data_IF_901749941382
#
_entry.id   IF_901749941382
#
_cell.length_a   1.000
_cell.length_b   1.000
_cell.length_c   1.000
_cell.angle_alpha   90.00
_cell.angle_beta   90.00
_cell.angle_gamma   90.00
#
_symmetry.space_group_name_H-M   'P 1'
#
loop_
_entity.id
_entity.type
_entity.pdbx_description
1 polymer ?
#
# COMPACT_ATOMS: atom_id res chain seq x y z
N UNK A 1 -5.86 25.62 -14.58
CA UNK A 1 -6.07 24.77 -15.52
C UNK A 1 -4.81 23.91 -16.32
N UNK A 2 -3.56 24.54 -16.54
CA UNK A 2 -2.27 24.21 -16.80
C UNK A 2 -1.57 23.68 -15.45
N UNK A 3 -1.94 24.91 -14.92
CA UNK A 3 -1.29 24.64 -12.99
C UNK A 3 -1.97 23.39 -12.14
N UNK A 4 -3.13 23.18 -12.05
CA UNK A 4 -3.56 22.20 -11.68
C UNK A 4 -3.00 20.28 -12.60
N UNK A 5 -2.78 20.46 -13.76
CA UNK A 5 -2.26 19.46 -14.55
C UNK A 5 -0.89 19.36 -14.13
N UNK A 6 -0.38 20.33 -14.26
CA UNK A 6 1.41 19.90 -13.90
C UNK A 6 1.50 19.48 -12.21
N UNK A 7 0.49 19.96 -11.37
CA UNK A 7 0.67 19.79 -9.63
C UNK A 7 0.04 18.16 -9.56
N UNK A 8 -0.90 17.89 -10.61
CA UNK A 8 -1.54 16.68 -10.30
C UNK A 8 -0.63 15.19 -11.23
N UNK A 9 0.64 16.29 -11.85
CA UNK A 9 1.33 15.26 -12.71
C UNK A 9 2.63 14.95 -11.79
N UNK A 10 3.30 16.20 -11.67
CA UNK A 10 4.46 16.66 -11.06
C UNK A 10 4.57 16.07 -9.11
N UNK A 11 3.63 16.23 -8.23
CA UNK A 11 3.50 15.93 -7.11
C UNK A 11 3.81 14.34 -6.69
N UNK A 12 2.76 13.76 -7.57
CA UNK A 12 2.74 12.32 -7.85
C UNK A 12 3.83 11.49 -8.08
N UNK A 13 5.06 12.18 -9.03
CA UNK A 13 6.05 11.90 -9.21
C UNK A 13 6.86 11.89 -8.36
N UNK A 14 7.18 13.02 -7.53
CA UNK A 14 7.73 13.43 -6.63
C UNK A 14 7.88 12.43 -5.60
N UNK A 15 6.39 12.06 -5.23
CA UNK A 15 6.21 11.01 -4.13
C UNK A 15 6.57 9.53 -4.53
N UNK A 16 6.36 9.21 -5.69
CA UNK A 16 6.91 8.23 -6.24
C UNK A 16 8.24 7.64 -6.08
N UNK A 17 8.97 8.91 -6.33
CA UNK A 17 10.22 9.34 -6.56
C UNK A 17 11.01 9.00 -5.20
N UNK A 18 10.48 9.75 -4.51
CA UNK A 18 11.07 10.02 -3.30
C UNK A 18 10.79 8.44 -2.31
N UNK A 19 9.41 8.20 -2.45
CA UNK A 19 9.63 6.60 -1.50
C UNK A 19 10.04 5.64 -2.16
N UNK A 20 10.39 5.87 -3.54
CA UNK A 20 11.49 4.33 -4.19
C UNK A 20 12.83 4.29 -3.34
N UNK A 21 13.45 5.69 -3.12
CA UNK A 21 14.68 6.04 -3.00
C UNK A 21 14.40 5.52 -1.35
N UNK A 22 13.49 6.13 -0.22
CA UNK A 22 13.17 5.81 1.27
C UNK A 22 13.30 4.41 1.07
N UNK A 23 12.45 3.56 0.07
CA UNK A 23 12.36 2.16 0.35
C UNK A 23 13.76 1.04 0.33
N UNK A 24 14.93 1.64 -1.01
CA UNK A 24 15.66 1.36 -1.02
C UNK A 24 17.16 1.82 0.77
N UNK A 25 16.41 2.64 1.44
CA UNK A 25 17.70 2.96 1.97
C UNK A 25 17.03 2.29 3.52
N UNK A 26 15.26 1.94 3.59
CA UNK A 26 15.04 1.45 5.21
C UNK A 26 15.52 0.19 5.30
N UNK A 27 15.32 -0.89 4.38
CA UNK A 27 15.33 -2.11 4.29
C UNK A 27 15.36 -3.01 3.03
N UNK A 28 17.14 -3.82 3.00
CA UNK A 28 16.55 -4.60 1.35
C UNK A 28 15.51 -5.16 1.23
N UNK A 29 15.07 -5.65 2.13
CA UNK A 29 13.55 -6.50 1.30
C UNK A 29 12.54 -5.83 0.52
N UNK A 30 12.37 -4.21 1.07
CA UNK A 30 11.76 -3.66 0.44
C UNK A 30 11.67 -3.30 -1.09
N UNK A 31 12.94 -3.42 -1.92
CA UNK A 31 12.82 -3.76 -3.33
C UNK A 31 12.21 -4.82 -3.70
N UNK A 32 12.00 -5.97 -2.97
CA UNK A 32 11.49 -7.25 -3.93
C UNK A 32 9.35 -6.53 -3.53
N UNK A 33 8.94 -6.01 -2.33
CA UNK A 33 7.24 -5.60 -2.26
C UNK A 33 7.37 -4.49 -2.60
N UNK A 34 8.04 -3.34 -2.32
CA UNK A 34 7.28 -1.90 -2.39
C UNK A 34 7.44 -1.14 -3.29
N UNK A 35 8.66 -1.34 -3.77
CA UNK A 35 9.26 -0.52 -5.40
C UNK A 35 8.73 -0.93 -6.18
N UNK A 36 8.49 -2.63 -6.54
CA UNK A 36 7.63 -2.83 -7.32
C UNK A 36 5.77 -2.36 -7.30
N UNK A 37 5.48 -2.21 -5.85
CA UNK A 37 4.13 -1.53 -5.67
C UNK A 37 4.30 -0.26 -5.97
N UNK A 38 5.37 0.64 -5.89
CA UNK A 38 5.06 1.61 -6.04
C UNK A 38 5.19 2.22 -8.04
N UNK A 39 5.99 1.24 -8.46
CA UNK A 39 5.78 1.63 -9.64
C UNK A 39 4.64 1.18 -10.47
N UNK A 40 4.01 -0.01 -10.14
CA UNK A 40 2.48 -0.16 -10.35
C UNK A 40 1.61 0.82 -9.97
N UNK A 41 1.48 1.40 -8.65
CA UNK A 41 0.87 2.17 -8.33
C UNK A 41 0.78 3.25 -9.40
N UNK A 42 1.60 3.97 -9.44
CA UNK A 42 2.24 5.11 -10.46
C UNK A 42 1.26 4.73 -11.66
N UNK A 43 1.71 3.60 -12.46
CA UNK A 43 1.05 3.24 -13.96
C UNK A 43 -0.22 3.17 -13.66
N UNK A 44 -0.76 2.84 -12.57
CA UNK A 44 -2.14 2.75 -12.03
C UNK A 44 -2.77 4.24 -11.74
N UNK A 45 -2.37 4.79 -11.03
CA UNK A 45 -2.63 6.34 -11.41
C UNK A 45 -2.96 7.40 -12.09
N UNK A 46 -1.48 6.82 -13.26
CA UNK A 46 -1.68 7.88 -14.55
C UNK A 46 -2.60 7.31 -15.53
N UNK A 47 -2.88 5.63 -15.62
CA UNK A 47 -4.01 5.24 -16.53
C UNK A 47 -5.21 5.15 -16.27
N UNK A 48 -5.43 6.12 -14.67
CA UNK A 48 -6.95 6.22 -13.97
C UNK A 48 -6.81 7.44 -13.75
N UNK A 49 -6.75 7.59 -11.69
CA UNK A 49 -7.31 8.98 -11.08
C UNK A 49 -6.78 9.73 -11.60
N UNK A 50 -5.45 9.72 -12.17
CA UNK A 50 -4.92 11.19 -13.06
C UNK A 50 -6.30 11.93 -14.53
N UNK A 51 -6.52 10.74 -14.74
CA UNK A 51 -7.54 11.10 -16.34
C UNK A 51 -9.08 11.73 -14.89
N UNK A 52 -9.50 10.81 -14.81
CA UNK A 52 -10.71 10.64 -14.17
C UNK A 52 -10.64 10.30 -12.66
N UNK A 53 -11.23 10.59 -11.75
CA UNK A 53 -11.74 10.22 -10.39
C UNK A 53 -12.19 9.11 -10.50
N UNK A 54 -12.43 8.55 -9.29
CA UNK A 54 -13.64 6.83 -9.05
C UNK A 54 -14.09 7.76 -8.02
N UNK A 55 -15.70 6.80 -8.13
CA UNK A 55 -16.80 7.40 -7.35
C UNK A 55 -15.71 7.15 -5.91
N UNK A 56 -16.42 8.16 -5.31
CA UNK A 56 -15.62 8.19 -3.40
C UNK A 56 -16.13 7.42 -3.02
N UNK A 57 -18.08 7.34 -2.85
CA UNK A 57 -18.58 6.89 -2.45
C UNK A 57 -19.04 5.31 -2.33
N UNK A 58 -18.03 5.14 -3.36
CA UNK A 58 -18.06 3.78 -3.75
C UNK A 58 -16.16 2.82 -2.82
N UNK A 59 -15.32 3.76 -3.56
CA UNK A 59 -13.93 3.76 -3.16
C UNK A 59 -14.08 3.59 -1.63
N UNK A 60 -14.00 4.84 -0.91
CA UNK A 60 -13.91 5.36 0.06
C UNK A 60 -14.27 4.39 1.48
N UNK A 61 -15.29 3.90 1.53
CA UNK A 61 -15.54 2.71 2.56
C UNK A 61 -15.41 1.54 2.76
N UNK A 62 -14.72 0.85 1.70
CA UNK A 62 -14.06 -0.31 1.57
C UNK A 62 -13.04 0.38 1.73
N UNK A 63 -11.93 1.40 1.62
CA UNK A 63 -10.69 1.65 1.60
C UNK A 63 -9.99 1.93 3.36
N UNK A 64 -11.57 2.63 3.94
CA UNK A 64 -11.36 3.04 5.48
C UNK A 64 -11.46 1.26 5.99
N UNK A 65 -12.14 0.17 5.67
CA UNK A 65 -12.21 -0.93 5.82
C UNK A 65 -10.69 -1.61 6.10
N UNK A 66 -10.35 -1.77 4.77
CA UNK A 66 -8.95 -2.04 4.44
C UNK A 66 -7.79 -1.30 5.48
N UNK A 67 -8.42 0.16 5.13
CA UNK A 67 -6.83 0.23 5.82
C UNK A 67 -6.79 0.17 8.12
N UNK A 68 -8.39 0.10 8.81
CA UNK A 68 -8.48 -0.86 9.80
C UNK A 68 -8.23 -1.76 9.79
N UNK A 69 -8.19 -2.90 9.17
CA UNK A 69 -7.70 -4.32 8.61
C UNK A 69 -6.13 -3.88 8.79
N UNK A 70 -5.53 -3.34 8.05
CA UNK A 70 -3.85 -3.39 8.05
C UNK A 70 -3.28 -2.47 9.71
N UNK A 71 -3.77 -2.09 10.27
CA UNK A 71 -3.58 -2.03 11.94
C UNK A 71 -3.40 -2.75 12.29
N UNK A 72 -4.52 -4.15 12.08
CA UNK A 72 -4.85 -5.17 12.57
C UNK A 72 -3.76 -6.16 12.24
N UNK A 73 -2.92 -6.39 10.59
CA UNK A 73 -2.49 -6.70 10.21
C UNK A 73 -0.96 -6.52 10.82
N UNK A 74 -0.48 -5.34 10.82
CA UNK A 74 0.51 -4.95 11.41
C UNK A 74 0.21 -5.59 13.01
N UNK A 75 -0.38 -5.43 13.78
CA UNK A 75 -0.57 -5.47 15.36
C UNK A 75 0.01 -6.82 15.25
N UNK A 76 -0.19 -7.74 13.90
CA UNK A 76 -0.12 -9.64 14.36
C UNK A 76 0.99 -9.72 13.64
N UNK A 77 1.83 -8.92 12.75
CA UNK A 77 3.38 -9.11 12.59
C UNK A 77 4.49 -8.29 13.37
N UNK A 78 4.13 -7.35 14.24
CA UNK A 78 4.27 -6.99 15.59
C UNK A 78 4.54 -7.98 16.94
N UNK A 79 3.50 -8.30 17.16
CA UNK A 79 3.45 -9.15 17.97
C UNK A 79 4.55 -10.15 17.93
N UNK A 80 4.07 -10.99 16.79
CA UNK A 80 4.29 -12.48 16.06
C UNK A 80 6.13 -12.60 15.73
N UNK A 81 6.55 -11.27 15.76
CA UNK A 81 7.72 -11.02 15.20
C UNK A 81 8.07 -11.36 14.11
N UNK A 82 7.07 -10.70 12.73
CA UNK A 82 7.59 -10.92 11.09
C UNK A 82 8.57 -10.13 11.19
N UNK A 83 9.34 -9.11 11.83
CA UNK A 83 10.17 -8.36 11.72
C UNK A 83 11.50 -8.75 11.59
N UNK A 84 11.73 -9.85 12.67
CA UNK A 84 12.79 -11.16 12.79
C UNK A 84 12.91 -11.96 11.64
N UNK A 85 11.23 -12.95 11.80
CA UNK A 85 11.15 -14.20 11.20
C UNK A 85 11.14 -13.92 9.20
N UNK A 86 11.01 -13.17 8.57
CA UNK A 86 11.05 -12.41 7.19
C UNK A 86 12.25 -12.55 6.80
N UNK A 87 13.57 -11.99 7.27
CA UNK A 87 14.55 -11.87 7.34
C UNK A 87 15.39 -13.18 7.49
N UNK A 88 14.85 -13.88 8.17
CA UNK A 88 15.28 -15.46 8.25
C UNK A 88 15.28 -15.85 6.87
N UNK A 89 13.87 -15.88 6.37
CA UNK A 89 13.74 -16.80 5.56
C UNK A 89 13.88 -16.39 4.58
N UNK A 90 14.29 -14.86 4.33
CA UNK A 90 14.78 -14.34 2.72
C UNK A 90 16.21 -14.43 2.46
N UNK A 91 17.26 -15.44 3.25
CA UNK A 91 18.56 -15.88 3.00
C UNK A 91 19.49 -14.95 3.69
N UNK A 92 19.65 -14.42 4.71
CA UNK A 92 20.29 -13.74 5.97
C UNK A 92 20.12 -12.11 5.77
N UNK A 93 19.09 -11.53 5.22
CA UNK A 93 19.10 -10.29 5.18
C UNK A 93 18.75 -9.78 6.77
N UNK A 94 19.47 -8.59 7.33
CA UNK A 94 19.29 -7.89 8.81
C UNK A 94 18.30 -8.34 8.88
N UNK A 95 17.79 -8.74 10.31
CA UNK A 95 16.99 -8.47 10.94
C UNK A 95 16.18 -6.48 10.67
N UNK A 96 14.86 -6.46 10.89
CA UNK A 96 14.55 -5.08 10.73
C UNK A 96 14.80 -4.72 12.20
N UNK A 97 15.43 -3.30 12.26
CA UNK A 97 15.23 -2.34 13.47
C UNK A 97 13.47 -2.34 14.32
N UNK A 98 13.36 -2.69 15.45
CA UNK A 98 11.83 -2.67 15.89
C UNK A 98 11.30 -0.78 15.53
N UNK A 99 12.34 -0.28 16.18
CA UNK A 99 11.74 1.29 16.36
C UNK A 99 11.43 1.51 14.19
N UNK A 100 12.19 0.99 13.56
CA UNK A 100 12.37 1.63 12.32
C UNK A 100 11.14 0.96 11.61
N UNK A 101 10.65 -0.14 12.31
CA UNK A 101 9.66 -0.71 11.39
C UNK A 101 8.72 -0.43 12.13
N UNK A 102 8.58 -0.20 13.78
CA UNK A 102 6.89 0.37 13.98
C UNK A 102 6.48 2.02 12.97
N UNK A 103 8.32 2.93 13.28
CA UNK A 103 7.60 4.19 13.06
C UNK A 103 7.54 4.36 11.57
N UNK A 104 8.08 3.66 10.62
CA UNK A 104 7.97 3.67 8.94
C UNK A 104 6.50 3.04 8.78
N UNK A 105 5.78 2.08 9.43
CA UNK A 105 4.23 1.66 9.13
C UNK A 105 3.75 2.73 9.91
N UNK A 106 4.02 3.23 11.22
CA UNK A 106 2.96 4.64 11.49
C UNK A 106 3.14 5.59 10.38
N UNK A 107 4.35 6.15 9.77
CA UNK A 107 4.42 7.01 9.27
C UNK A 107 3.73 6.95 7.67
N UNK A 108 3.33 5.10 7.16
CA UNK A 108 2.80 4.97 6.00
C UNK A 108 1.19 5.25 6.06
N UNK A 109 0.93 4.49 7.59
CA UNK A 109 -0.84 4.43 7.96
C UNK A 109 -1.07 6.12 7.98
N UNK A 110 -0.30 6.86 8.52
CA UNK A 110 -0.87 8.56 8.44
C UNK A 110 -0.65 8.80 7.04
N UNK A 111 -0.02 8.29 6.41
CA UNK A 111 -0.13 9.22 4.22
C UNK A 111 -1.48 8.47 4.38
N UNK A 112 -1.55 6.79 4.74
CA UNK A 112 -3.01 6.66 3.77
C UNK A 112 -4.22 6.96 4.80
N UNK A 113 -4.26 7.45 5.55
CA UNK A 113 -5.49 8.20 6.02
C UNK A 113 -5.45 9.80 5.72
N UNK A 114 -4.34 10.78 5.38
CA UNK A 114 -4.31 11.92 4.93
C UNK A 114 -4.36 11.30 3.39
N UNK A 115 -4.24 10.53 2.51
CA UNK A 115 -4.88 9.78 1.60
C UNK A 115 -6.11 9.84 1.07
N UNK A 116 -6.83 9.05 1.88
CA UNK A 116 -8.57 8.91 1.85
C UNK A 116 -9.14 10.12 2.44
N UNK A 117 -8.26 11.15 3.37
CA UNK A 117 -9.07 12.57 3.20
C UNK A 117 -8.84 13.28 1.95
N UNK A 118 -7.91 13.26 0.92
CA UNK A 118 -7.19 13.61 -0.04
C UNK A 118 -8.51 13.14 -1.10
N UNK A 119 -8.67 11.84 -1.65
CA UNK A 119 -9.53 11.45 -1.62
C UNK A 119 -10.81 11.77 -1.57
N UNK A 120 -11.63 12.13 -0.16
CA UNK A 120 -12.72 12.39 0.37
C UNK A 120 -13.06 13.98 -0.97
N UNK A 121 -11.76 15.09 -0.50
CA UNK A 121 -11.82 16.34 -0.77
C UNK A 121 -12.44 16.34 -2.31
N UNK A 122 -11.89 14.92 -2.98
CA UNK A 122 -11.48 15.20 -4.88
C UNK A 122 -10.63 15.47 -5.00
N UNK A 123 -9.14 15.17 -4.63
CA UNK A 123 -7.93 15.85 -4.73
C UNK A 123 -7.28 14.54 -5.83
N UNK A 124 -6.25 14.53 -6.91
CA UNK A 124 -6.11 13.96 -7.29
C UNK A 124 -4.60 13.39 -7.24
N UNK A 125 -3.84 14.12 -6.66
CA UNK A 125 -2.70 13.96 -6.30
C UNK A 125 -2.45 13.23 -5.16
N UNK A 126 -2.84 12.78 -4.31
CA UNK A 126 -2.77 11.73 -3.16
C UNK A 126 -3.20 10.34 -3.49
N UNK A 127 -4.02 10.36 -4.84
CA UNK A 127 -4.53 8.80 -5.53
C UNK A 127 -3.34 7.99 -5.41
N UNK A 128 -2.15 8.50 -5.84
CA UNK A 128 -1.11 7.29 -5.81
C UNK A 128 -0.89 6.65 -4.82
N UNK A 129 -1.23 7.38 -3.60
CA UNK A 129 -0.67 7.21 -2.35
C UNK A 129 -2.08 5.66 -2.06
N UNK A 130 -3.63 6.06 -2.88
CA UNK A 130 -4.74 5.19 -2.33
C UNK A 130 -4.20 3.89 -3.22
N UNK A 131 -3.66 4.25 -4.08
CA UNK A 131 -3.24 3.19 -5.25
C UNK A 131 -1.98 2.18 -4.95
N UNK A 132 -1.00 2.83 -4.33
CA UNK A 132 0.27 2.15 -3.96
C UNK A 132 -0.76 1.47 -2.37
N UNK A 133 -1.68 1.79 -1.48
CA UNK A 133 -2.03 1.27 -0.22
C UNK A 133 -2.73 -0.23 -0.64
N UNK A 134 -3.99 0.23 -1.99
CA UNK A 134 -4.42 -0.85 -2.54
C UNK A 134 -3.73 -2.13 -2.79
N UNK A 135 -2.71 -2.05 -3.75
CA UNK A 135 -1.50 -2.50 -4.23
C UNK A 135 -0.95 -3.75 -3.34
N UNK A 136 -0.88 -2.87 -1.95
CA UNK A 136 0.03 -2.96 -0.52
C UNK A 136 -0.73 -4.02 -0.15
N UNK A 137 -2.34 -3.71 -0.08
CA UNK A 137 -3.04 -5.19 0.43
C UNK A 137 -3.37 -6.21 0.05
N UNK A 138 -3.36 -6.36 -1.14
CA UNK A 138 -3.48 -7.46 -2.24
C UNK A 138 -2.10 -7.94 -2.32
N UNK A 139 -0.86 -7.40 -2.31
CA UNK A 139 0.53 -7.85 -1.84
C UNK A 139 0.84 -8.64 -0.92
N UNK A 140 0.45 -8.24 0.63
CA UNK A 140 0.37 -9.16 1.52
C UNK A 140 -0.27 -10.00 2.03
N UNK A 141 -1.42 -10.02 1.20
CA UNK A 141 -2.10 -11.10 0.86
C UNK A 141 -1.51 -12.19 0.09
N UNK A 142 -1.06 -12.20 -0.73
CA UNK A 142 -0.13 -13.39 -1.58
C UNK A 142 1.38 -13.59 -0.80
N UNK A 143 1.58 -12.64 -0.25
CA UNK A 143 3.08 -12.83 0.58
C UNK A 143 2.91 -13.20 1.28
N UNK A 144 1.98 -12.80 2.58
CA UNK A 144 1.97 -14.24 3.68
C UNK A 144 1.89 -15.17 3.52
N UNK A 145 1.01 -15.30 2.22
CA UNK A 145 0.37 -16.93 2.02
C UNK A 145 2.03 -17.93 1.21
N UNK A 146 2.84 -16.86 0.51
CA UNK A 146 3.88 -17.78 0.12
C UNK A 146 5.25 -17.86 1.18
N UNK A 147 5.10 -17.09 1.71
CA UNK A 147 5.67 -16.91 3.34
C UNK A 147 5.44 -18.29 4.38
N UNK A 148 4.12 -18.08 4.58
CA UNK A 148 3.64 -19.42 5.42
C UNK A 148 3.78 -20.99 4.64
N UNK A 149 3.45 -20.84 3.54
CA UNK A 149 4.11 -22.27 2.43
C UNK A 149 5.20 -22.49 2.61
N UNK A 150 6.48 -21.63 2.33
CA UNK A 150 7.71 -21.54 2.12
C UNK A 150 8.08 -22.05 3.80
N UNK A 151 7.51 -21.85 4.15
CA UNK A 151 7.43 -22.20 6.36
C UNK A 151 7.41 -23.29 6.82
N UNK A 152 6.21 -24.01 5.93
CA UNK A 152 5.45 -25.14 5.89
C UNK A 152 4.54 -25.32 7.87
N UNK A 153 4.51 -24.03 7.72
CA UNK A 153 3.66 -23.59 8.88
C UNK A 153 3.02 -22.11 9.39
N UNK A 154 2.79 -21.60 10.44
CA UNK A 154 2.39 -20.56 10.78
C UNK A 154 3.08 -19.03 9.97
N UNK A 155 2.87 -18.00 9.64
CA UNK A 155 3.96 -17.16 8.93
C UNK A 155 3.08 -16.13 9.83
N UNK A 156 3.95 -14.99 10.67
CA UNK A 156 3.07 -13.17 11.22
C UNK A 156 2.42 -13.06 10.18
N UNK A 157 0.96 -12.51 10.02
CA UNK A 157 0.29 -12.02 9.25
C UNK A 157 -0.58 -12.58 8.41
N UNK A 158 -0.64 -13.61 8.42
CA UNK A 158 -1.47 -14.98 8.09
C UNK A 158 -2.62 -14.45 7.99
N UNK A 159 -3.56 -14.56 9.07
CA UNK A 159 -4.72 -14.44 9.67
C UNK A 159 -5.38 -13.09 9.27
N UNK A 160 -4.78 -12.07 9.50
CA UNK A 160 -5.13 -10.96 9.15
C UNK A 160 -5.21 -10.63 7.80
N UNK A 161 -4.54 -11.41 6.56
CA UNK A 161 -3.96 -11.18 5.50
C UNK A 161 -4.79 -11.57 4.70
N UNK A 162 -5.78 -12.75 5.22
CA UNK A 162 -6.69 -13.24 4.62
C UNK A 162 -7.92 -12.22 4.07
N UNK A 163 -8.47 -11.22 4.54
CA UNK A 163 -8.93 -9.79 4.73
C UNK A 163 -8.74 -9.52 2.80
N UNK A 164 -7.17 -9.15 2.66
CA UNK A 164 -6.57 -8.76 1.89
C UNK A 164 -7.48 -9.53 0.44
N UNK A 165 -7.27 -10.51 0.79
CA UNK A 165 -7.99 -11.62 -0.87
C UNK A 165 -9.03 -10.97 -1.11
N UNK A 166 -9.87 -10.20 -0.02
CA UNK A 166 -11.42 -10.24 -0.69
C UNK A 166 -11.47 -8.65 -0.91
N UNK A 167 -10.92 -7.83 0.11
CA UNK A 167 -10.69 -6.44 0.03
C UNK A 167 -9.63 -6.02 -1.05
N UNK A 168 -8.89 -6.27 -1.48
CA UNK A 168 -7.75 -5.92 -2.26
C UNK A 168 -8.02 -6.05 -3.56
N UNK A 169 -8.73 -6.93 -4.20
CA UNK A 169 -9.51 -6.95 -5.39
C UNK A 169 -11.11 -5.96 -5.41
N UNK A 170 -11.49 -6.08 -4.94
CA UNK A 170 -12.68 -4.99 -4.48
C UNK A 170 -12.22 -3.66 -4.64
N UNK A 171 -11.31 -3.00 -4.25
CA UNK A 171 -10.45 -1.81 -3.90
C UNK A 171 -10.21 -1.72 -5.41
N UNK A 172 -9.35 -2.60 -5.89
CA UNK A 172 -8.50 -2.70 -7.36
C UNK A 172 -9.63 -2.02 -8.32
N UNK A 173 -10.48 -3.57 -8.35
CA UNK A 173 -11.37 -2.83 -9.51
C UNK A 173 -12.48 -1.69 -9.33
N UNK A 174 -12.70 -1.37 -7.85
CA UNK A 174 -13.49 -0.03 -7.63
C UNK A 174 -12.48 1.55 -7.99
N UNK A 175 -11.26 1.30 -7.64
CA UNK A 175 -10.40 2.73 -8.28
C UNK A 175 -10.36 2.77 -9.68
N UNK A 176 -10.37 1.38 -10.79
CA UNK A 176 -10.24 1.03 -11.75
C UNK A 176 -11.07 1.50 -12.54
N UNK A 177 -12.28 1.46 -12.07
CA UNK A 177 -13.72 1.69 -12.71
C UNK A 177 -14.32 3.39 -12.60
N UNK A 178 -13.51 4.08 -13.87
CA UNK A 178 -14.10 4.92 -13.76
C UNK A 178 -15.13 5.62 -14.38
N UNK A 179 -16.39 5.74 -13.47
CA UNK A 179 -17.85 6.41 -14.18
C UNK A 179 -17.58 7.78 -14.14
N UNK A 180 -17.90 8.34 -15.28
CA UNK A 180 -17.56 9.65 -15.83
C UNK A 180 -19.09 9.96 -14.85
N UNK A 181 -19.64 11.52 -14.60
CA UNK A 181 -20.53 11.91 -14.21
C UNK A 181 -20.80 12.68 -15.50
N UNK A 182 -21.64 11.93 -16.01
CA UNK A 182 -22.96 12.63 -17.04
C UNK A 182 -23.35 13.42 -16.40
#
# INVERSE_FOLDING_TARGET
>A
MITDRILNLFVPSLIAIISIVIFFLVHPAQKFSFVPAMVVAFVCYLLTSYRVMPKVERVLPVYLIALAIQFLHFTEEYVYGFQFKVTEIMAGMPPFNVNVFVAFNMIAYSLFLLAGIGMYKGMKFPMIIVWFFAICVMGNAIWHLLLTLRVGGYFPGLYTSFAGWILGPILLKRLWRQESVA
#
